data_IF_400617435588
#
_entry.id   IF_400617435588
#
_cell.length_a   1.000
_cell.length_b   1.000
_cell.length_c   1.000
_cell.angle_alpha   90.00
_cell.angle_beta   90.00
_cell.angle_gamma   90.00
#
_symmetry.space_group_name_H-M   'P 1'
#
loop_
_entity.id
_entity.type
_entity.pdbx_description
1 polymer ?
#
# COMPACT_ATOMS: atom_id res chain seq x y z
N UNK A 1 30.05 -18.41 -24.71
CA UNK A 1 29.12 -19.11 -23.68
C UNK A 1 28.60 -17.99 -22.85
N UNK A 2 27.00 -18.03 -23.33
CA UNK A 2 26.02 -16.99 -22.72
C UNK A 2 25.57 -17.68 -21.93
N UNK A 3 26.10 -17.06 -20.21
CA UNK A 3 25.32 -17.77 -18.92
C UNK A 3 23.94 -17.42 -18.94
N UNK A 4 23.31 -18.31 -19.26
CA UNK A 4 22.18 -18.63 -18.87
C UNK A 4 21.62 -18.11 -17.65
N UNK A 5 20.90 -17.45 -16.49
CA UNK A 5 20.73 -16.77 -15.18
C UNK A 5 20.79 -17.66 -14.91
N UNK A 6 21.94 -17.89 -13.77
CA UNK A 6 22.16 -19.34 -12.56
C UNK A 6 20.79 -18.71 -11.48
N UNK A 7 19.77 -19.72 -11.27
CA UNK A 7 19.23 -20.07 -10.28
C UNK A 7 19.69 -20.32 -9.17
N UNK A 8 18.99 -20.48 -7.74
CA UNK A 8 17.81 -19.19 -7.21
C UNK A 8 18.58 -17.37 -7.96
N UNK A 9 18.00 -16.71 -8.38
CA UNK A 9 17.74 -15.41 -8.23
C UNK A 9 17.00 -14.68 -7.20
N UNK A 10 17.49 -13.75 -6.70
CA UNK A 10 16.58 -12.55 -5.52
C UNK A 10 16.73 -11.18 -5.86
N UNK A 11 15.71 -10.46 -5.34
CA UNK A 11 16.55 -9.40 -5.38
C UNK A 11 17.58 -8.59 -4.38
N UNK A 12 18.16 -7.35 -5.20
CA UNK A 12 19.22 -7.31 -3.84
C UNK A 12 18.54 -5.14 -4.30
N UNK A 13 18.65 -4.75 -3.06
CA UNK A 13 18.96 -3.07 -3.18
C UNK A 13 19.88 -2.52 -2.85
N UNK A 14 20.82 -1.74 -4.18
CA UNK A 14 21.75 -1.21 -4.09
C UNK A 14 21.92 0.43 -4.18
N UNK A 15 22.94 1.13 -3.43
CA UNK A 15 23.23 2.26 -3.90
C UNK A 15 23.80 2.66 -5.16
N UNK A 16 23.42 3.20 -5.73
CA UNK A 16 24.12 3.75 -6.89
C UNK A 16 25.05 5.12 -6.74
N UNK A 17 26.02 5.64 -8.02
CA UNK A 17 27.20 6.60 -7.15
C UNK A 17 26.88 7.49 -7.26
N UNK A 18 25.70 8.12 -8.07
CA UNK A 18 24.89 9.26 -7.68
C UNK A 18 23.77 8.95 -6.37
N UNK A 19 23.88 8.21 -5.64
CA UNK A 19 23.32 8.10 -4.17
C UNK A 19 21.99 7.51 -4.27
N UNK A 20 21.36 7.26 -5.55
CA UNK A 20 19.93 6.93 -5.52
C UNK A 20 19.34 5.10 -5.50
N UNK A 21 18.53 4.83 -4.71
CA UNK A 21 18.42 3.20 -4.50
C UNK A 21 18.04 2.80 -5.75
N UNK A 22 18.42 1.21 -6.33
CA UNK A 22 18.04 0.47 -7.24
C UNK A 22 17.53 -0.82 -6.65
N UNK A 23 17.12 -1.72 -7.60
CA UNK A 23 16.82 -3.08 -7.51
C UNK A 23 17.65 -3.68 -8.35
N UNK A 24 18.58 -4.38 -7.91
CA UNK A 24 19.41 -4.95 -8.65
C UNK A 24 18.80 -6.66 -8.58
N UNK A 25 18.88 -7.62 -9.50
CA UNK A 25 18.56 -9.35 -9.82
C UNK A 25 20.16 -9.34 -9.13
N UNK A 26 19.86 -10.96 -8.63
CA UNK A 26 21.42 -11.34 -8.16
C UNK A 26 20.51 -12.98 -8.14
N UNK A 27 21.82 -13.69 -8.42
CA UNK A 27 22.25 -15.34 -8.70
C UNK A 27 22.67 -15.86 -7.22
N UNK A 28 22.74 -16.83 -6.76
CA UNK A 28 22.98 -17.58 -5.68
C UNK A 28 24.31 -17.27 -5.20
N UNK A 29 25.35 -17.22 -6.17
CA UNK A 29 26.84 -16.22 -6.05
C UNK A 29 26.83 -14.88 -5.90
N UNK A 30 25.85 -14.67 -6.02
CA UNK A 30 25.56 -12.66 -6.12
C UNK A 30 25.88 -12.00 -7.22
N UNK A 31 26.12 -12.61 -8.32
CA UNK A 31 26.43 -12.32 -9.50
C UNK A 31 24.80 -11.46 -10.62
N UNK A 32 25.27 -10.64 -10.27
CA UNK A 32 24.16 -9.95 -11.53
C UNK A 32 23.43 -11.09 -11.70
N UNK A 33 22.19 -10.85 -12.24
CA UNK A 33 21.33 -11.28 -13.98
C UNK A 33 21.16 -10.36 -14.67
N UNK A 34 21.70 -10.69 -16.14
CA UNK A 34 20.92 -9.21 -16.88
C UNK A 34 20.22 -8.94 -16.96
N UNK A 35 19.75 -10.18 -17.96
CA UNK A 35 18.09 -10.16 -18.62
C UNK A 35 17.26 -9.20 -17.49
N UNK A 36 17.14 -9.85 -16.37
CA UNK A 36 16.49 -9.40 -14.98
C UNK A 36 16.63 -8.12 -14.96
N UNK A 37 17.58 -7.43 -14.33
CA UNK A 37 18.19 -6.35 -14.05
C UNK A 37 18.50 -5.42 -15.80
N UNK A 38 18.06 -5.87 -16.56
CA UNK A 38 18.32 -5.12 -17.93
C UNK A 38 16.18 -4.43 -17.92
N UNK A 39 15.61 -5.37 -17.28
CA UNK A 39 14.05 -5.20 -17.46
C UNK A 39 13.59 -3.90 -16.63
N UNK A 40 14.18 -3.96 -15.18
CA UNK A 40 14.32 -2.81 -13.97
C UNK A 40 14.55 -1.51 -14.39
N UNK A 41 16.30 -1.82 -15.32
CA UNK A 41 16.34 -0.65 -15.55
C UNK A 41 15.94 0.29 -17.27
N UNK A 42 15.11 -0.71 -17.95
CA UNK A 42 14.66 -0.22 -19.00
C UNK A 42 13.12 -0.21 -18.63
N UNK A 43 12.13 -0.52 -18.48
CA UNK A 43 10.83 -1.01 -18.35
C UNK A 43 10.45 0.02 -16.83
N UNK A 44 10.94 -0.36 -15.74
CA UNK A 44 10.42 -0.40 -14.53
C UNK A 44 10.78 1.30 -13.92
N UNK A 45 12.01 1.25 -13.79
CA UNK A 45 12.61 2.51 -13.61
C UNK A 45 12.36 3.57 -14.06
N UNK A 46 12.28 3.74 -15.79
CA UNK A 46 11.66 5.32 -16.36
C UNK A 46 10.50 5.64 -15.85
N UNK A 47 9.15 4.24 -15.24
CA UNK A 47 8.16 4.92 -14.93
C UNK A 47 8.00 5.86 -13.55
N UNK A 48 8.89 6.06 -12.97
CA UNK A 48 9.10 6.52 -11.41
C UNK A 48 7.77 6.10 -10.15
N UNK A 49 8.01 4.73 -10.76
CA UNK A 49 7.24 3.76 -9.27
C UNK A 49 7.91 4.07 -8.42
N UNK A 50 7.71 3.76 -7.36
CA UNK A 50 8.39 3.70 -5.91
C UNK A 50 9.61 2.49 -5.88
N UNK A 51 10.80 2.21 -5.11
CA UNK A 51 11.74 1.15 -5.12
C UNK A 51 10.89 0.19 -4.56
N UNK A 52 9.97 0.29 -3.58
CA UNK A 52 9.39 -1.33 -2.60
C UNK A 52 8.36 -1.28 -3.76
N UNK A 53 7.93 -0.68 -4.90
CA UNK A 53 6.76 -1.49 -5.93
C UNK A 53 7.45 -2.25 -7.03
N UNK A 54 8.88 -1.32 -7.78
CA UNK A 54 9.97 -2.03 -8.33
C UNK A 54 10.29 -3.51 -7.71
N UNK A 55 10.36 -3.17 -6.60
CA UNK A 55 11.24 -4.75 -5.81
C UNK A 55 10.22 -5.81 -5.92
N UNK A 56 9.14 -5.23 -5.57
CA UNK A 56 7.94 -6.25 -5.30
C UNK A 56 7.84 -6.70 -6.63
N UNK A 57 7.84 -6.06 -8.03
CA UNK A 57 7.36 -6.79 -9.55
C UNK A 57 8.59 -7.12 -9.58
N UNK A 58 10.14 -7.19 -9.44
CA UNK A 58 11.14 -8.08 -9.54
C UNK A 58 11.61 -9.37 -8.92
N UNK A 59 10.72 -9.03 -7.32
CA UNK A 59 10.93 -10.31 -7.01
C UNK A 59 9.35 -11.34 -8.00
N UNK A 60 8.64 -11.36 -8.29
CA UNK A 60 7.90 -11.58 -9.10
C UNK A 60 8.54 -12.16 -10.20
N UNK A 61 9.36 -11.61 -11.05
CA UNK A 61 10.12 -12.17 -11.78
C UNK A 61 11.36 -13.33 -11.39
N UNK A 62 12.05 -12.95 -10.10
CA UNK A 62 12.84 -13.80 -9.76
C UNK A 62 12.23 -15.05 -9.34
N UNK A 63 10.70 -15.03 -9.39
CA UNK A 63 9.96 -16.03 -8.74
C UNK A 63 9.69 -17.00 -10.27
N UNK A 64 9.41 -16.79 -11.27
CA UNK A 64 9.45 -16.28 -12.73
C UNK A 64 10.52 -17.66 -13.18
N UNK A 65 11.76 -16.94 -13.15
CA UNK A 65 13.40 -17.36 -13.42
C UNK A 65 13.50 -18.81 -12.55
N UNK A 66 13.22 -18.63 -11.18
CA UNK A 66 13.48 -19.79 -10.51
C UNK A 66 12.64 -21.06 -10.97
N UNK A 67 11.46 -20.42 -11.07
CA UNK A 67 10.23 -21.98 -11.83
C UNK A 67 11.15 -22.13 -12.61
N UNK A 68 11.44 -21.61 -13.83
CA UNK A 68 12.05 -22.02 -14.80
C UNK A 68 13.33 -22.68 -14.58
N UNK A 69 14.04 -22.41 -14.09
CA UNK A 69 15.12 -23.17 -12.88
C UNK A 69 14.63 -25.05 -12.47
N UNK A 70 13.71 -24.68 -11.45
CA UNK A 70 13.19 -25.93 -11.14
C UNK A 70 12.96 -27.08 -12.27
N UNK A 71 12.36 -26.15 -13.47
CA UNK A 71 11.90 -27.12 -14.25
C UNK A 71 12.82 -27.26 -15.61
N UNK A 72 14.07 -27.03 -15.33
CA UNK A 72 15.27 -27.27 -16.66
C UNK A 72 14.70 -26.63 -18.17
N UNK A 73 13.89 -25.05 -17.70
CA UNK A 73 13.43 -24.28 -18.87
C UNK A 73 14.68 -23.32 -19.08
N UNK A 74 14.78 -23.17 -20.13
CA UNK A 74 16.12 -22.11 -20.91
C UNK A 74 14.98 -21.15 -21.58
N UNK A 75 14.56 -20.03 -20.68
CA UNK A 75 13.49 -19.32 -21.02
C UNK A 75 13.81 -18.82 -22.49
N UNK A 76 15.39 -18.09 -22.27
CA UNK A 76 15.40 -17.18 -23.46
C UNK A 76 15.61 -18.57 -24.96
N UNK A 77 16.16 -19.62 -25.10
CA UNK A 77 16.20 -20.38 -25.86
C UNK A 77 14.89 -20.46 -26.37
N UNK A 78 13.67 -20.97 -25.46
CA UNK A 78 12.01 -20.98 -26.04
C UNK A 78 11.41 -19.66 -26.63
N UNK A 79 11.99 -18.21 -26.21
CA UNK A 79 11.80 -17.90 -27.01
C UNK A 79 12.25 -17.54 -28.52
N UNK A 80 13.75 -17.67 -28.67
CA UNK A 80 14.50 -17.91 -29.66
C UNK A 80 14.05 -18.54 -30.74
N UNK A 81 14.01 -20.00 -30.33
CA UNK A 81 13.11 -20.99 -31.10
C UNK A 81 11.70 -20.97 -31.60
N UNK A 82 10.94 -19.56 -31.21
CA UNK A 82 9.43 -19.57 -31.01
C UNK A 82 8.52 -20.55 -30.49
N UNK A 83 9.16 -21.59 -29.82
CA UNK A 83 8.53 -22.24 -29.08
C UNK A 83 7.61 -22.41 -27.81
N UNK A 84 7.89 -21.06 -26.95
CA UNK A 84 7.28 -20.38 -26.14
C UNK A 84 6.93 -21.17 -24.64
N UNK A 85 5.97 -21.51 -24.09
CA UNK A 85 5.29 -22.48 -22.93
C UNK A 85 4.11 -23.04 -23.48
N UNK A 86 4.05 -24.41 -23.21
CA UNK A 86 2.94 -25.37 -23.07
C UNK A 86 1.43 -24.85 -22.67
N UNK A 87 0.76 -25.31 -22.55
CA UNK A 87 -0.64 -25.03 -21.90
C UNK A 87 -0.93 -25.63 -20.13
N UNK A 88 -0.11 -27.13 -20.26
CA UNK A 88 0.81 -27.52 -19.14
C UNK A 88 1.63 -26.15 -18.35
N UNK A 89 2.93 -26.05 -18.73
CA UNK A 89 3.83 -25.30 -17.98
C UNK A 89 2.84 -24.05 -17.64
N UNK A 90 2.16 -23.17 -18.63
CA UNK A 90 1.68 -22.58 -18.13
C UNK A 90 0.33 -22.46 -16.68
N UNK A 91 -0.25 -23.33 -17.27
CA UNK A 91 -0.97 -23.37 -15.16
C UNK A 91 0.23 -23.71 -14.38
N UNK A 92 1.27 -25.09 -13.96
CA UNK A 92 2.14 -25.09 -13.68
C UNK A 92 2.97 -23.56 -12.73
N UNK A 93 2.89 -22.66 -13.89
CA UNK A 93 3.24 -21.45 -13.76
C UNK A 93 2.32 -20.84 -12.97
N UNK A 94 1.43 -20.67 -13.45
CA UNK A 94 0.66 -20.11 -12.68
C UNK A 94 -0.11 -20.44 -11.22
N UNK A 95 0.26 -21.65 -10.61
CA UNK A 95 0.25 -22.37 -9.64
C UNK A 95 0.99 -21.61 -8.71
N UNK A 96 2.67 -21.79 -9.76
CA UNK A 96 3.85 -21.10 -8.69
C UNK A 96 4.03 -19.53 -8.55
N UNK A 97 3.22 -19.20 -9.14
CA UNK A 97 3.03 -17.51 -9.00
C UNK A 97 2.00 -17.61 -7.76
N UNK A 98 1.39 -18.27 -7.55
CA UNK A 98 0.20 -18.56 -6.34
C UNK A 98 0.79 -18.68 -4.96
N UNK A 99 1.91 -19.09 -4.92
CA UNK A 99 2.94 -19.88 -3.85
C UNK A 99 3.07 -18.28 -2.89
N UNK A 100 3.15 -18.20 -1.65
CA UNK A 100 3.59 -17.28 -0.55
C UNK A 100 5.12 -17.61 0.00
N UNK A 101 5.93 -17.39 -0.98
CA UNK A 101 6.81 -17.40 -0.28
C UNK A 101 7.59 -16.73 0.67
N UNK A 102 6.75 -15.62 1.44
CA UNK A 102 7.65 -15.16 2.55
C UNK A 102 6.70 -16.19 3.81
N UNK A 103 6.32 -16.65 4.03
CA UNK A 103 5.94 -17.49 5.06
C UNK A 103 6.40 -19.11 4.68
N UNK A 104 7.73 -18.67 6.12
CA UNK A 104 7.64 -20.52 5.98
C UNK A 104 6.85 -21.48 6.44
N UNK A 105 6.56 -22.63 5.64
CA UNK A 105 5.64 -23.39 6.19
C UNK A 105 5.23 -23.80 7.76
N UNK A 106 5.27 -23.02 8.55
CA UNK A 106 5.68 -23.10 9.98
C UNK A 106 4.69 -21.51 10.55
N UNK A 107 3.61 -22.58 10.88
CA UNK A 107 3.18 -22.32 12.54
C UNK A 107 1.46 -23.66 12.59
N UNK A 108 2.34 -24.81 12.22
CA UNK A 108 0.99 -25.57 12.08
C UNK A 108 0.15 -25.65 12.75
N UNK A 109 -0.85 -25.34 12.92
CA UNK A 109 -2.45 -25.95 13.26
C UNK A 109 -2.48 -27.50 12.97
N UNK A 110 -2.31 -28.74 13.91
CA UNK A 110 -2.23 -29.75 13.58
C UNK A 110 -3.40 -30.07 12.55
N UNK A 111 -3.30 -30.74 11.21
CA UNK A 111 -3.98 -31.43 10.49
C UNK A 111 -4.32 -30.42 9.09
N UNK A 112 -3.50 -29.51 8.57
CA UNK A 112 -3.70 -28.79 7.47
C UNK A 112 -2.24 -28.77 6.39
N UNK A 113 -2.72 -29.48 5.45
CA UNK A 113 -1.32 -29.84 4.28
C UNK A 113 -1.53 -28.43 3.43
N UNK A 114 -2.23 -27.58 3.86
CA UNK A 114 -2.44 -26.70 2.68
C UNK A 114 -0.96 -25.92 2.20
N UNK A 115 -0.88 -25.61 0.94
CA UNK A 115 0.30 -24.33 0.32
C UNK A 115 -0.28 -23.03 1.18
N UNK A 116 0.55 -22.58 1.62
CA UNK A 116 0.51 -21.23 1.50
C UNK A 116 0.42 -20.00 0.41
N UNK A 117 -0.83 -19.75 0.02
CA UNK A 117 -0.80 -18.94 -1.23
C UNK A 117 -1.26 -17.77 -0.86
N UNK A 118 -0.91 -16.85 -1.68
CA UNK A 118 -1.30 -15.00 -2.22
C UNK A 118 -3.20 -15.23 -2.21
N UNK A 119 -3.58 -13.90 -1.90
CA UNK A 119 -4.62 -13.82 -2.57
C UNK A 119 -5.28 -13.51 -3.86
N UNK A 120 -6.28 -14.05 -4.65
CA UNK A 120 -6.45 -13.88 -6.09
C UNK A 120 -6.10 -12.72 -6.57
N UNK A 121 -6.32 -11.17 -6.38
CA UNK A 121 -6.03 -10.08 -6.85
C UNK A 121 -3.80 -10.08 -6.29
N UNK A 122 -3.99 -10.11 -5.73
CA UNK A 122 -2.12 -10.28 -5.47
C UNK A 122 -1.60 -11.38 -6.38
N UNK A 123 -1.96 -12.88 -7.15
CA UNK A 123 -1.97 -13.67 -7.21
C UNK A 123 -2.57 -13.40 -9.19
N UNK A 124 -3.39 -12.71 -9.46
CA UNK A 124 -3.92 -11.72 -10.81
C UNK A 124 -2.44 -10.84 -10.96
N UNK A 125 -2.32 -9.88 -10.25
CA UNK A 125 -1.23 -9.31 -10.22
C UNK A 125 0.10 -9.55 -10.61
N UNK A 126 0.60 -10.75 -9.84
CA UNK A 126 2.32 -11.40 -10.16
C UNK A 126 1.62 -12.71 -11.79
N UNK A 127 0.69 -12.82 -12.07
CA UNK A 127 0.54 -13.02 -13.36
C UNK A 127 0.99 -11.89 -14.25
N UNK A 128 0.16 -11.29 -14.39
CA UNK A 128 0.14 -10.26 -14.99
C UNK A 128 1.94 -9.58 -15.17
N UNK A 129 2.78 -9.36 -14.20
CA UNK A 129 3.86 -9.13 -14.15
C UNK A 129 4.75 -9.82 -14.71
N UNK A 130 4.94 -11.23 -14.76
CA UNK A 130 5.69 -12.37 -15.77
C UNK A 130 4.77 -12.42 -16.81
N UNK A 131 3.36 -11.64 -17.32
CA UNK A 131 2.97 -11.52 -18.69
C UNK A 131 4.19 -10.64 -19.37
N UNK A 132 3.93 -9.68 -18.94
CA UNK A 132 4.54 -8.29 -19.42
C UNK A 132 6.04 -8.37 -19.33
N UNK A 133 6.78 -8.89 -18.44
CA UNK A 133 8.02 -9.47 -18.90
C UNK A 133 8.23 -10.44 -20.06
N UNK A 134 7.85 -11.83 -19.39
CA UNK A 134 7.72 -12.30 -21.20
C UNK A 134 7.50 -11.70 -22.13
N UNK A 135 6.33 -11.24 -22.32
CA UNK A 135 6.31 -9.84 -23.69
C UNK A 135 7.57 -8.75 -24.01
N UNK A 136 7.68 -8.42 -22.76
CA UNK A 136 9.34 -7.57 -23.46
C UNK A 136 10.18 -8.05 -23.96
N UNK A 137 10.59 -9.17 -23.64
CA UNK A 137 11.92 -10.23 -24.24
C UNK A 137 11.08 -10.74 -25.35
N UNK A 138 10.02 -11.31 -25.64
CA UNK A 138 9.42 -11.77 -27.09
C UNK A 138 9.49 -10.94 -28.13
N UNK A 139 8.50 -10.05 -27.60
CA UNK A 139 8.49 -8.72 -28.77
C UNK A 139 9.60 -8.70 -29.64
N UNK A 140 11.08 -8.33 -29.43
CA UNK A 140 11.64 -8.21 -30.27
C UNK A 140 12.14 -8.98 -30.89
N UNK A 141 12.24 -10.39 -30.02
CA UNK A 141 12.88 -11.74 -30.64
C UNK A 141 11.92 -12.39 -32.16
N UNK A 142 10.44 -11.76 -31.79
CA UNK A 142 9.59 -12.38 -32.82
C UNK A 142 9.93 -11.29 -34.02
N UNK A 143 10.06 -9.76 -33.51
CA UNK A 143 10.32 -8.98 -34.98
C UNK A 143 11.32 -9.43 -35.97
N UNK A 144 12.54 -9.99 -35.09
CA UNK A 144 13.51 -10.30 -36.09
C UNK A 144 13.30 -12.07 -36.63
N UNK A 145 12.62 -12.94 -36.26
CA UNK A 145 12.06 -13.84 -37.60
C UNK A 145 12.41 -13.25 -38.87
N UNK A 146 12.82 -13.58 -39.63
CA UNK A 146 12.73 -13.86 -41.54
C UNK A 146 11.25 -14.78 -42.22
N UNK A 147 10.90 -15.90 -41.64
CA UNK A 147 10.13 -15.92 -41.95
C UNK A 147 8.86 -16.28 -41.19
N UNK A 148 8.01 -15.59 -42.42
CA UNK A 148 6.57 -14.83 -41.99
C UNK A 148 5.95 -15.89 -41.51
N UNK A 149 5.60 -17.40 -41.71
CA UNK A 149 4.90 -18.24 -40.98
C UNK A 149 5.48 -18.51 -39.58
N UNK A 150 6.41 -18.75 -39.12
CA UNK A 150 7.54 -18.92 -37.93
C UNK A 150 7.21 -17.49 -37.67
N UNK A 151 6.99 -16.47 -37.65
CA UNK A 151 6.98 -14.95 -36.82
C UNK A 151 5.52 -14.96 -36.73
N UNK A 152 4.54 -15.59 -37.41
CA UNK A 152 2.76 -15.46 -37.33
C UNK A 152 2.56 -16.67 -36.39
N UNK A 153 3.32 -17.43 -36.18
CA UNK A 153 3.01 -18.99 -35.41
C UNK A 153 3.92 -18.46 -33.93
N UNK A 154 4.66 -17.87 -34.09
CA UNK A 154 5.39 -17.39 -32.10
C UNK A 154 4.67 -15.84 -31.78
N UNK A 155 3.79 -15.31 -33.16
CA UNK A 155 2.43 -14.44 -32.21
C UNK A 155 1.78 -14.31 -31.70
N UNK A 156 1.39 -16.17 -32.36
CA UNK A 156 0.09 -16.43 -31.70
C UNK A 156 0.24 -17.36 -30.45
N UNK A 157 1.37 -17.88 -30.25
CA UNK A 157 1.64 -18.39 -28.91
C UNK A 157 1.82 -17.40 -28.05
N UNK A 158 2.84 -16.07 -28.19
CA UNK A 158 2.78 -15.05 -27.54
C UNK A 158 1.28 -14.45 -26.98
N UNK A 159 0.13 -14.02 -27.90
CA UNK A 159 -1.08 -13.53 -27.51
C UNK A 159 -1.85 -15.03 -26.55
N UNK A 160 -1.96 -16.19 -27.19
CA UNK A 160 -2.11 -17.42 -26.39
C UNK A 160 -1.74 -17.13 -24.69
N UNK A 161 -0.49 -16.81 -24.17
CA UNK A 161 -0.04 -17.16 -23.41
C UNK A 161 -0.84 -15.48 -22.28
N UNK A 162 -0.24 -14.57 -23.25
CA UNK A 162 -0.32 -13.04 -22.62
C UNK A 162 -1.94 -13.26 -22.28
N UNK A 163 -2.95 -13.99 -22.98
CA UNK A 163 -4.48 -14.50 -22.43
C UNK A 163 -4.12 -15.20 -21.09
N UNK A 164 -3.86 -16.50 -21.60
CA UNK A 164 -4.41 -17.74 -20.72
C UNK A 164 -3.07 -17.53 -19.31
N UNK A 165 -2.50 -16.55 -18.91
CA UNK A 165 -1.69 -16.35 -17.73
C UNK A 165 -2.54 -15.70 -16.73
N UNK A 166 -3.60 -14.78 -16.99
CA UNK A 166 -4.21 -14.30 -16.27
C UNK A 166 -5.93 -14.58 -16.31
N UNK A 167 -6.31 -15.80 -17.24
CA UNK A 167 -7.49 -16.11 -17.55
C UNK A 167 -8.21 -16.94 -16.14
N UNK A 168 -9.70 -16.95 -15.77
CA UNK A 168 -9.97 -17.41 -14.80
C UNK A 168 -9.55 -16.99 -13.40
N UNK A 169 -8.71 -15.69 -13.61
CA UNK A 169 -8.70 -15.49 -12.17
C UNK A 169 -9.52 -14.26 -11.45
N UNK A 170 -11.01 -14.96 -10.65
CA UNK A 170 -11.84 -14.09 -10.17
C UNK A 170 -11.24 -13.39 -8.85
N UNK A 171 -11.26 -12.00 -8.88
CA UNK A 171 -11.00 -11.12 -7.91
C UNK A 171 -12.80 -10.55 -7.34
N UNK A 172 -12.86 -11.29 -5.95
CA UNK A 172 -14.08 -11.09 -5.40
C UNK A 172 -13.51 -10.06 -4.69
N UNK A 173 -14.73 -8.69 -5.04
CA UNK A 173 -14.75 -7.44 -4.23
C UNK A 173 -14.56 -7.61 -2.89
N UNK A 174 -13.93 -6.92 -1.66
CA UNK A 174 -14.47 -6.88 -0.49
C UNK A 174 -15.10 -5.55 -0.14
N UNK A 175 -16.15 -5.72 0.61
CA UNK A 175 -17.09 -4.64 1.28
C UNK A 175 -16.08 -4.04 1.69
N UNK A 176 -17.03 -2.19 1.26
CA UNK A 176 -16.13 -0.89 2.10
C UNK A 176 -16.13 -1.22 3.56
N UNK A 177 -14.97 -1.30 3.96
CA UNK A 177 -14.48 -0.99 5.24
C UNK A 177 -14.68 0.64 6.00
N UNK A 178 -16.08 0.42 6.79
CA UNK A 178 -16.68 2.21 7.00
C UNK A 178 -15.68 2.93 7.49
N UNK A 179 -14.68 2.51 8.51
CA UNK A 179 -13.96 3.19 9.49
C UNK A 179 -14.58 3.31 10.69
N UNK A 180 -14.71 3.87 11.60
CA UNK A 180 -14.60 4.25 13.02
C UNK A 180 -16.16 4.86 12.79
N UNK A 181 -17.02 3.99 13.96
CA UNK A 181 -18.36 4.99 14.27
C UNK A 181 -18.63 5.98 14.59
N UNK A 182 -19.97 6.32 15.06
CA UNK A 182 -20.02 7.80 15.58
C UNK A 182 -19.59 7.31 17.37
N UNK A 183 -19.67 6.02 17.65
CA UNK A 183 -19.98 5.46 19.09
C UNK A 183 -18.55 5.20 19.23
N UNK A 184 -17.90 4.50 18.16
CA UNK A 184 -16.23 4.09 18.52
C UNK A 184 -15.57 5.62 18.65
N UNK A 185 -15.86 6.48 17.78
CA UNK A 185 -14.52 7.57 18.20
C UNK A 185 -14.14 8.18 19.16
N UNK A 186 -15.11 8.46 19.93
CA UNK A 186 -14.95 8.46 21.39
C UNK A 186 -14.05 8.02 22.24
N UNK A 187 -14.76 6.65 22.32
CA UNK A 187 -14.04 5.01 22.61
C UNK A 187 -12.21 5.76 22.08
N UNK A 188 -12.00 5.61 20.91
CA UNK A 188 -10.50 5.74 20.58
C UNK A 188 -9.94 7.09 20.87
N UNK A 189 -10.73 8.10 20.73
CA UNK A 189 -10.13 9.33 21.08
C UNK A 189 -9.52 9.38 22.89
N UNK A 190 -10.34 8.80 24.09
CA UNK A 190 -10.15 8.52 25.56
C UNK A 190 -9.01 7.41 25.41
N UNK A 191 -9.06 6.83 24.97
CA UNK A 191 -7.85 5.47 24.88
C UNK A 191 -6.74 6.04 24.37
N UNK A 192 -6.59 7.18 23.30
CA UNK A 192 -5.19 7.55 23.24
C UNK A 192 -4.76 9.26 24.03
N UNK A 193 -5.53 9.75 24.99
CA UNK A 193 -5.55 10.74 25.97
C UNK A 193 -4.75 10.02 26.80
N UNK A 194 -3.65 11.44 27.71
CA UNK A 194 -3.01 10.77 28.31
C UNK A 194 -3.43 11.04 29.80
N UNK A 195 -3.14 9.86 30.41
CA UNK A 195 -3.98 9.67 31.79
C UNK A 195 -5.11 9.12 31.88
N UNK A 196 -5.57 8.73 31.08
CA UNK A 196 -7.32 7.90 30.81
C UNK A 196 -6.75 6.43 31.12
N UNK A 197 -7.59 5.89 31.93
CA UNK A 197 -7.51 4.47 32.14
C UNK A 197 -7.62 3.57 31.35
N UNK A 198 -8.07 3.90 30.17
CA UNK A 198 -8.48 3.35 28.89
C UNK A 198 -7.64 2.84 28.08
N UNK A 199 -6.56 3.72 28.21
CA UNK A 199 -5.35 4.01 27.74
C UNK A 199 -4.03 3.02 27.48
N UNK A 200 -3.91 2.12 26.74
CA UNK A 200 -3.31 0.69 27.19
C UNK A 200 -1.80 1.03 26.81
N UNK A 201 -0.86 1.98 27.01
CA UNK A 201 0.48 2.27 26.54
C UNK A 201 1.19 2.57 28.10
N UNK A 202 2.11 2.41 28.09
CA UNK A 202 3.19 3.11 29.52
C UNK A 202 2.99 4.55 29.12
N UNK A 203 2.74 5.22 30.45
CA UNK A 203 2.61 6.54 30.85
C UNK A 203 3.65 7.56 30.33
N UNK A 204 4.95 7.42 30.12
CA UNK A 204 6.25 7.65 29.73
C UNK A 204 5.74 8.33 27.96
N UNK A 205 5.29 7.28 27.13
CA UNK A 205 4.93 7.38 26.00
C UNK A 205 3.26 7.95 25.75
N UNK A 206 2.33 8.35 26.66
CA UNK A 206 1.41 8.74 26.63
C UNK A 206 1.37 10.13 25.55
N UNK A 207 2.23 11.11 25.51
CA UNK A 207 2.45 12.67 25.29
C UNK A 207 2.64 12.33 23.64
N UNK A 208 3.62 11.14 23.16
CA UNK A 208 3.54 10.98 21.92
C UNK A 208 2.83 10.28 21.15
N UNK A 209 2.27 9.15 21.93
CA UNK A 209 1.30 8.14 21.43
C UNK A 209 -0.13 8.99 20.53
N UNK A 210 -0.13 9.71 22.30
CA UNK A 210 -1.60 10.91 21.41
C UNK A 210 -1.22 12.33 20.76
N UNK A 211 -0.36 12.50 20.12
CA UNK A 211 0.24 13.55 19.50
C UNK A 211 0.16 12.24 18.13
N UNK A 212 0.47 11.10 17.97
CA UNK A 212 1.18 10.63 16.62
C UNK A 212 -0.65 10.21 16.45
N UNK A 213 -1.25 9.54 17.19
CA UNK A 213 -2.25 9.51 17.50
C UNK A 213 -4.01 10.37 16.85
N UNK A 214 -3.90 11.45 17.38
CA UNK A 214 -4.28 12.49 16.86
C UNK A 214 -4.20 12.87 15.47
N UNK A 215 -2.62 12.94 15.20
CA UNK A 215 -2.56 13.44 13.71
C UNK A 215 -3.08 12.39 12.59
N UNK A 216 -3.10 11.11 13.13
CA UNK A 216 -3.74 9.97 12.17
C UNK A 216 -5.20 10.58 12.27
N UNK A 217 -5.86 10.93 13.37
CA UNK A 217 -7.02 10.89 13.29
C UNK A 217 -7.57 12.52 12.73
N UNK A 218 -7.21 13.29 12.91
CA UNK A 218 -7.28 14.54 12.32
C UNK A 218 -6.93 14.93 10.81
N UNK A 219 -6.04 14.72 10.78
CA UNK A 219 -4.76 15.10 9.83
C UNK A 219 -5.13 13.93 8.42
N UNK A 220 -5.64 12.80 8.84
CA UNK A 220 -5.82 11.83 7.73
C UNK A 220 -5.09 10.79 7.20
N UNK A 221 -3.53 11.47 7.64
CA UNK A 221 -2.74 11.01 6.89
C UNK A 221 -2.54 9.02 6.59
N UNK A 222 -1.55 9.18 5.66
CA UNK A 222 -1.09 7.62 5.90
C UNK A 222 -0.07 7.56 6.01
N UNK A 223 0.16 6.24 6.97
CA UNK A 223 0.86 5.64 8.29
C UNK A 223 2.56 6.18 7.90
N UNK A 224 2.93 5.86 6.47
CA UNK A 224 3.98 6.29 6.11
C UNK A 224 4.21 7.70 6.05
N UNK A 225 2.75 8.72 5.58
CA UNK A 225 3.28 10.00 5.61
C UNK A 225 3.54 10.76 6.97
N UNK A 226 2.77 10.14 8.00
CA UNK A 226 2.86 10.83 9.62
C UNK A 226 3.97 10.44 10.36
N UNK A 227 4.42 9.29 9.87
CA UNK A 227 5.79 8.65 10.56
C UNK A 227 6.85 9.15 10.03
N UNK A 228 7.24 9.87 8.69
CA UNK A 228 8.11 10.71 7.52
C UNK A 228 7.75 11.75 8.10
N UNK A 229 7.13 12.28 8.76
CA UNK A 229 7.17 13.93 9.21
C UNK A 229 8.45 14.02 10.10
N UNK A 230 8.98 15.38 9.62
CA UNK A 230 10.03 16.03 10.14
C UNK A 230 9.92 17.59 11.06
N UNK A 231 10.23 17.49 12.06
CA UNK A 231 10.26 18.98 12.93
C UNK A 231 9.58 20.49 12.40
N UNK A 232 10.44 20.17 11.02
CA UNK A 232 10.55 21.52 9.95
C UNK A 232 9.14 21.51 8.75
N UNK A 233 8.82 20.12 8.98
CA UNK A 233 7.55 20.06 8.31
C UNK A 233 5.95 20.69 9.38
N UNK A 234 5.74 20.79 10.12
CA UNK A 234 5.12 21.33 10.96
C UNK A 234 4.88 22.64 11.24
N UNK A 235 4.45 23.27 10.74
CA UNK A 235 3.78 24.92 10.90
C UNK A 235 2.65 24.97 12.02
N UNK A 236 2.69 25.10 13.23
CA UNK A 236 1.89 25.03 14.04
C UNK A 236 1.21 26.30 14.86
N UNK A 237 2.13 27.39 14.53
CA UNK A 237 1.66 28.80 14.68
C UNK A 237 1.31 29.48 13.93
N UNK A 238 0.18 30.92 14.40
CA UNK A 238 -0.58 31.70 13.37
C UNK A 238 -1.50 31.44 12.61
N UNK A 239 -2.39 32.01 12.33
CA UNK A 239 -3.19 31.83 11.50
C UNK A 239 -3.91 30.68 10.46
N UNK A 240 -2.54 29.94 9.71
CA UNK A 240 -2.37 29.53 8.55
C UNK A 240 -1.67 28.02 9.11
N UNK A 241 -2.02 27.06 10.23
CA UNK A 241 -1.75 25.76 10.87
C UNK A 241 -1.64 24.49 10.04
N UNK A 242 -0.61 23.83 9.83
CA UNK A 242 -0.65 22.80 8.50
C UNK A 242 0.71 22.13 8.79
N UNK A 243 0.46 21.08 8.13
CA UNK A 243 1.57 19.86 8.32
C UNK A 243 2.05 20.12 6.68
N UNK A 244 3.12 19.75 6.13
CA UNK A 244 3.82 19.48 4.69
C UNK A 244 3.90 18.17 4.88
N UNK A 245 3.05 17.28 3.87
CA UNK A 245 4.08 16.21 3.69
C UNK A 245 4.85 15.99 2.35
N UNK A 246 5.74 15.82 2.38
CA UNK A 246 6.95 15.94 1.17
C UNK A 246 7.26 14.25 0.87
N UNK A 247 7.63 14.05 -0.02
CA UNK A 247 8.28 12.99 -0.71
C UNK A 247 9.63 12.93 -0.84
N UNK A 248 10.36 12.09 -0.12
CA UNK A 248 12.00 11.81 0.12
C UNK A 248 12.66 10.40 -0.08
N UNK A 249 11.99 10.16 -1.47
CA UNK A 249 12.26 8.78 -1.74
C UNK A 249 14.43 8.20 -1.58
N UNK A 250 15.15 9.35 -1.48
CA UNK A 250 16.41 9.36 -1.61
C UNK A 250 17.09 10.42 -0.45
N UNK A 251 16.14 10.36 0.96
CA UNK A 251 16.79 11.11 1.65
C UNK A 251 18.00 10.27 2.74
N UNK A 252 19.15 11.13 2.66
CA UNK A 252 20.83 10.50 3.17
C UNK A 252 20.29 10.35 4.74
N UNK A 253 19.42 11.30 5.45
CA UNK A 253 19.63 11.10 6.76
C UNK A 253 18.33 10.33 6.73
N UNK A 254 17.77 9.02 6.35
CA UNK A 254 16.68 7.90 6.25
C UNK A 254 17.59 6.75 7.05
N UNK A 255 17.54 6.70 8.51
CA UNK A 255 18.46 5.49 9.03
C UNK A 255 17.11 4.05 8.88
N UNK A 256 15.94 4.31 8.41
CA UNK A 256 15.20 3.27 8.80
C UNK A 256 15.52 1.96 7.47
N UNK A 257 15.78 1.00 7.38
CA UNK A 257 15.82 -0.12 6.52
C UNK A 257 14.61 -0.07 5.56
N UNK A 258 13.44 -0.17 5.79
CA UNK A 258 12.22 -0.24 5.54
C UNK A 258 11.46 1.52 5.50
N UNK A 259 12.21 2.19 5.05
CA UNK A 259 11.72 3.99 4.54
C UNK A 259 10.24 3.87 4.44
N UNK A 260 9.55 5.03 5.26
CA UNK A 260 8.44 5.23 4.85
C UNK A 260 8.02 6.26 4.04
N UNK A 261 8.35 6.00 3.12
CA UNK A 261 7.70 6.83 1.62
C UNK A 261 6.25 6.76 1.26
N UNK A 262 6.37 8.40 1.34
CA UNK A 262 4.97 8.58 1.19
C UNK A 262 4.88 8.20 -0.63
N UNK A 263 3.15 7.87 -0.66
CA UNK A 263 2.62 7.00 -1.55
C UNK A 263 2.08 8.06 -2.60
N UNK A 264 1.91 9.66 -1.73
CA UNK A 264 1.08 10.69 -2.88
C UNK A 264 2.25 11.60 -3.37
N UNK A 265 1.38 12.53 -3.81
CA UNK A 265 2.16 13.63 -4.32
C UNK A 265 2.55 14.65 -3.06
N UNK A 266 3.48 15.11 -2.65
CA UNK A 266 3.56 16.42 -1.52
C UNK A 266 2.54 17.50 -1.61
N UNK A 267 1.64 17.80 -0.16
CA UNK A 267 0.34 18.30 -0.35
C UNK A 267 0.71 19.08 1.48
N UNK A 268 0.04 20.01 1.39
CA UNK A 268 -0.11 20.71 2.70
C UNK A 268 -1.72 19.87 3.76
N UNK A 269 -1.50 19.77 4.53
CA UNK A 269 -2.59 19.16 5.41
C UNK A 269 -3.23 19.84 6.55
N UNK A 270 -4.27 20.72 6.29
CA UNK A 270 -4.57 21.94 7.21
C UNK A 270 -4.48 21.42 8.38
N UNK A 271 -4.68 21.73 9.73
CA UNK A 271 -4.95 21.16 10.95
C UNK A 271 -5.66 22.56 11.75
N UNK A 272 -6.71 22.20 12.60
CA UNK A 272 -7.02 22.95 13.61
C UNK A 272 -6.39 22.93 14.80
N UNK A 273 -6.47 24.35 15.60
CA UNK A 273 -5.72 24.48 16.83
C UNK A 273 -5.93 23.35 18.25
N UNK A 274 -6.35 22.52 18.17
CA UNK A 274 -6.45 21.37 18.99
C UNK A 274 -5.40 20.42 18.45
N UNK A 275 -5.27 20.23 17.24
CA UNK A 275 -4.16 19.41 16.72
C UNK A 275 -2.75 19.99 17.12
N UNK A 276 -2.52 21.34 16.64
CA UNK A 276 -1.76 22.01 16.29
C UNK A 276 -0.95 22.23 18.03
N UNK A 277 -1.81 22.78 18.96
CA UNK A 277 -1.30 22.17 20.54
C UNK A 277 -0.86 21.28 20.98
N UNK A 278 -1.31 20.14 20.60
CA UNK A 278 -0.69 18.91 20.83
C UNK A 278 0.31 18.57 20.06
N UNK A 279 0.75 18.24 19.26
CA UNK A 279 2.05 18.69 18.86
C UNK A 279 3.08 19.58 18.57
N UNK A 280 2.15 20.69 19.24
CA UNK A 280 3.90 22.04 19.68
C UNK A 280 3.89 21.54 20.85
N UNK A 281 2.93 20.94 22.12
CA UNK A 281 3.48 20.45 23.44
C UNK A 281 4.34 19.46 23.34
N UNK A 282 3.98 18.33 22.39
CA UNK A 282 4.77 17.40 22.58
C UNK A 282 5.84 17.48 21.62
N UNK A 283 6.18 18.42 20.42
CA UNK A 283 7.36 18.69 20.19
C UNK A 283 8.64 19.40 21.28
N UNK A 284 7.65 20.44 21.27
CA UNK A 284 8.72 21.61 22.50
C UNK A 284 8.69 21.12 24.35
N UNK A 285 7.83 20.14 24.21
CA UNK A 285 7.95 19.81 26.29
C UNK A 285 8.37 18.45 26.55
N UNK A 286 8.09 17.83 25.11
CA UNK A 286 7.90 16.34 25.57
C UNK A 286 8.99 15.41 25.09
N UNK A 287 9.32 15.76 23.53
CA UNK A 287 10.10 14.90 22.24
C UNK A 287 11.52 15.11 23.19
N UNK A 288 12.01 16.40 23.66
CA UNK A 288 13.42 16.32 24.19
C UNK A 288 14.04 14.89 25.00
N UNK A 289 13.14 14.69 26.18
CA UNK A 289 12.88 13.43 27.08
C UNK A 289 12.89 12.15 26.43
N UNK A 290 13.26 11.93 24.97
CA UNK A 290 13.45 10.89 24.52
C UNK A 290 15.10 11.22 23.66
N UNK A 291 15.92 9.79 24.65
CA UNK A 291 17.23 10.20 24.42
C UNK A 291 17.52 10.09 22.49
N UNK A 292 18.59 10.85 22.36
CA UNK A 292 18.57 10.97 20.97
C UNK A 292 18.04 11.76 20.38
N UNK A 293 16.94 12.29 20.65
CA UNK A 293 15.76 12.61 19.73
C UNK A 293 15.67 14.05 19.35
N UNK A 294 17.00 15.40 19.75
CA UNK A 294 17.44 15.89 19.98
C UNK A 294 18.15 16.05 18.17
N UNK A 295 18.89 15.15 17.71
CA UNK A 295 19.50 14.37 16.43
C UNK A 295 18.97 13.94 15.37
N UNK A 296 17.65 13.42 16.07
CA UNK A 296 17.06 13.39 14.28
C UNK A 296 15.80 14.02 14.61
N UNK A 297 15.62 14.43 12.74
CA UNK A 297 14.58 15.10 12.28
C UNK A 297 13.01 14.86 12.34
N UNK A 298 13.13 13.79 12.88
CA UNK A 298 11.51 13.45 12.52
C UNK A 298 10.70 13.53 13.61
N UNK A 299 9.52 14.02 13.83
CA UNK A 299 8.46 14.31 14.87
C UNK A 299 8.18 13.33 15.80
N UNK A 300 8.33 11.90 15.33
CA UNK A 300 7.90 10.75 16.62
C UNK A 300 8.71 10.05 16.40
N UNK A 301 9.48 10.36 17.50
CA UNK A 301 10.60 8.92 17.72
C UNK A 301 9.92 8.06 18.50
N UNK A 302 10.62 6.92 18.36
CA UNK A 302 10.59 5.82 19.15
C UNK A 302 11.70 5.92 20.17
N UNK A 303 12.11 5.00 21.57
CA UNK A 303 11.88 5.04 22.58
C UNK A 303 13.69 5.53 23.21
N UNK A 304 14.51 4.80 21.57
CA UNK A 304 16.09 4.87 21.39
C UNK A 304 16.15 6.16 20.52
N UNK A 305 15.06 7.46 20.60
CA UNK A 305 14.98 8.53 19.74
C UNK A 305 15.32 8.39 18.40
N UNK A 306 15.33 7.04 17.72
CA UNK A 306 15.28 6.98 16.27
C UNK A 306 14.13 7.18 15.72
N UNK A 307 14.11 7.44 14.54
CA UNK A 307 12.31 7.59 14.08
C UNK A 307 11.54 6.23 14.34
N UNK A 308 10.17 6.40 14.35
CA UNK A 308 9.27 5.33 14.86
C UNK A 308 9.35 4.45 13.07
N UNK A 309 9.06 3.15 13.31
CA UNK A 309 9.05 2.27 12.51
C UNK A 309 7.65 1.71 12.07
N UNK A 310 7.09 1.57 10.41
CA UNK A 310 5.93 0.92 10.75
C UNK A 310 5.49 -0.41 11.64
N UNK A 311 6.18 -1.08 11.47
CA UNK A 311 6.40 -2.21 12.38
C UNK A 311 5.83 -1.46 13.94
N UNK A 312 6.76 -0.92 14.52
CA UNK A 312 5.83 -0.50 15.69
C UNK A 312 4.54 0.26 16.03
N UNK A 313 4.29 1.39 14.72
CA UNK A 313 2.67 1.67 14.32
C UNK A 313 1.93 0.37 14.47
N UNK A 314 2.23 -0.34 13.68
CA UNK A 314 1.25 -1.59 13.39
C UNK A 314 1.18 -2.45 15.67
N UNK A 315 2.55 -2.72 15.85
CA UNK A 315 2.36 -3.15 17.40
C UNK A 315 1.08 -2.28 18.02
N UNK A 316 1.32 -0.68 18.00
CA UNK A 316 0.33 0.52 18.87
C UNK A 316 -0.77 -0.03 18.39
N UNK A 317 -1.32 0.00 16.60
CA UNK A 317 -2.84 -0.70 16.56
C UNK A 317 -3.40 -1.92 16.83
N UNK A 318 -2.36 -2.92 16.90
CA UNK A 318 -2.98 -4.06 17.54
C UNK A 318 -3.39 -3.92 19.34
N UNK A 319 -2.30 -3.53 19.55
CA UNK A 319 -2.49 -3.12 21.29
C UNK A 319 -3.99 -2.12 21.55
N UNK A 320 -4.03 -1.12 20.65
CA UNK A 320 -5.39 -0.79 20.88
C UNK A 320 -6.37 -1.59 21.03
N UNK A 321 -6.55 -2.11 19.75
CA UNK A 321 -8.29 -3.16 19.17
C UNK A 321 -8.00 -4.28 20.09
N UNK A 322 -7.01 -4.90 20.91
CA UNK A 322 -6.70 -5.76 21.82
C UNK A 322 -7.31 -5.46 23.16
N UNK A 323 -6.74 -4.38 23.34
CA UNK A 323 -7.02 -3.49 25.07
C UNK A 323 -7.63 -2.84 24.99
N UNK A 324 -8.48 -2.31 24.17
CA UNK A 324 -9.82 -1.37 24.37
C UNK A 324 -11.02 -1.78 23.61
N UNK A 325 -11.89 -2.27 25.09
CA UNK A 325 -13.15 -2.49 24.25
C UNK A 325 -13.69 -1.59 23.44
N UNK A 326 -14.91 -2.31 22.43
CA UNK A 326 -15.67 -0.70 21.74
C UNK A 326 -14.90 -0.72 20.17
N UNK A 327 -13.25 -0.93 20.43
CA UNK A 327 -13.02 -0.81 18.89
C UNK A 327 -13.46 -1.98 17.91
N UNK A 328 -13.26 -1.72 16.68
CA UNK A 328 -13.14 -3.05 15.49
C UNK A 328 -12.19 -3.65 15.89
N UNK A 329 -12.01 -5.14 15.67
CA UNK A 329 -10.67 -5.82 15.89
C UNK A 329 -10.20 -6.19 14.37
N UNK A 330 -10.56 -5.54 13.65
CA UNK A 330 -9.83 -4.65 12.70
C UNK A 330 -9.32 -3.54 12.33
N UNK A 331 -9.02 -2.68 13.57
CA UNK A 331 -8.37 -1.70 13.51
C UNK A 331 -7.27 -1.00 13.38
N UNK A 332 -6.87 -0.18 12.48
CA UNK A 332 -5.66 0.09 11.66
C UNK A 332 -5.21 1.69 11.65
N UNK A 333 -4.53 2.46 11.38
CA UNK A 333 -4.10 3.56 10.92
C UNK A 333 -5.06 3.79 9.72
N UNK A 334 -5.31 2.90 8.60
CA UNK A 334 -6.03 2.94 7.40
C UNK A 334 -8.03 3.44 7.91
N UNK A 335 -7.94 2.71 8.65
CA UNK A 335 -9.67 3.26 9.17
C UNK A 335 -9.40 4.64 10.12
N UNK A 336 -8.62 4.89 11.05
CA UNK A 336 -8.77 6.56 10.94
C UNK A 336 -8.90 7.49 10.10
N UNK A 337 -7.95 7.08 8.54
CA UNK A 337 -8.20 7.69 7.59
C UNK A 337 -9.79 8.09 6.59
N UNK A 338 -10.19 6.61 6.83
CA UNK A 338 -11.39 6.16 6.23
C UNK A 338 -11.88 7.12 7.21
N UNK A 339 -12.03 7.45 8.37
CA UNK A 339 -13.53 8.03 9.50
C UNK A 339 -12.60 9.56 8.95
N UNK A 340 -11.89 10.18 8.57
CA UNK A 340 -11.29 11.37 8.42
C UNK A 340 -12.26 11.49 7.01
N UNK A 341 -12.02 10.45 5.91
CA UNK A 341 -13.06 10.90 4.17
C UNK A 341 -14.27 10.73 4.85
N UNK A 342 -14.60 10.14 6.01
CA UNK A 342 -16.61 10.21 5.97
C UNK A 342 -16.62 11.27 6.67
N UNK A 343 -15.90 11.82 7.72
CA UNK A 343 -16.31 13.20 8.32
C UNK A 343 -16.21 14.10 7.05
N UNK A 344 -15.26 14.07 6.39
CA UNK A 344 -14.56 15.24 5.66
C UNK A 344 -16.07 15.07 4.15
N UNK A 345 -16.29 14.24 4.20
CA UNK A 345 -17.80 13.96 3.02
C UNK A 345 -18.83 14.63 3.73
N UNK A 346 -19.23 14.33 4.54
CA UNK A 346 -20.30 14.74 5.63
C UNK A 346 -20.04 16.49 6.05
N UNK A 347 -18.54 16.63 6.05
CA UNK A 347 -18.05 18.27 6.48
C UNK A 347 -18.82 19.48 4.89
N UNK A 348 -18.44 18.25 4.10
CA UNK A 348 -18.31 18.92 2.53
C UNK A 348 -20.11 19.06 2.02
N UNK A 349 -20.55 17.96 2.13
CA UNK A 349 -22.11 18.17 2.22
C UNK A 349 -22.92 19.45 2.57
N UNK A 350 -22.24 19.38 4.36
CA UNK A 350 -22.82 20.48 4.86
C UNK A 350 -22.56 21.83 4.54
N UNK A 351 -21.25 21.98 4.10
CA UNK A 351 -20.85 23.16 3.15
C UNK A 351 -21.49 23.67 1.40
N UNK A 352 -22.99 22.78 1.08
CA UNK A 352 -23.39 22.49 -0.17
C UNK A 352 -22.66 22.54 -1.42
N UNK A 353 -21.20 21.32 -1.22
CA UNK A 353 -20.36 20.53 -2.31
C UNK A 353 -21.25 19.46 -2.75
N UNK A 354 -21.30 19.20 -4.15
CA UNK A 354 -21.85 18.17 -4.68
C UNK A 354 -20.96 17.08 -4.32
N UNK A 355 -21.22 15.32 -4.25
CA UNK A 355 -20.48 14.46 -3.97
C UNK A 355 -19.29 14.39 -4.70
N UNK A 356 -19.22 14.75 -6.04
CA UNK A 356 -18.14 14.65 -7.32
C UNK A 356 -17.43 16.05 -6.86
N UNK A 357 -17.73 17.16 -6.21
CA UNK A 357 -16.45 18.12 -6.08
C UNK A 357 -15.99 17.68 -4.88
N UNK A 358 -16.77 16.97 -3.65
CA UNK A 358 -16.22 16.55 -2.23
C UNK A 358 -15.18 15.46 -2.79
N UNK A 359 -15.34 14.56 -3.65
CA UNK A 359 -14.31 13.74 -3.82
C UNK A 359 -13.01 14.36 -4.43
N UNK A 360 -13.15 15.35 -5.25
CA UNK A 360 -12.00 15.83 -5.89
C UNK A 360 -11.35 16.61 -4.61
N UNK A 361 -11.84 17.33 -3.68
CA UNK A 361 -11.14 18.46 -2.84
C UNK A 361 -10.51 17.40 -1.91
N UNK A 362 -11.29 15.94 -1.75
CA UNK A 362 -10.98 15.13 -0.81
C UNK A 362 -9.50 14.63 -1.07
N UNK A 363 -9.64 13.92 -2.55
CA UNK A 363 -8.10 13.91 -3.33
C UNK A 363 -7.40 14.69 -3.18
N UNK A 364 -7.47 16.38 -3.23
CA UNK A 364 -6.23 17.44 -3.26
C UNK A 364 -5.78 17.14 -1.48
N UNK A 365 -6.67 16.95 -0.88
CA UNK A 365 -6.33 17.67 0.66
C UNK A 365 -5.54 16.19 1.35
N UNK A 366 -5.51 14.98 0.17
CA UNK A 366 -4.96 13.89 0.64
C UNK A 366 -3.54 13.20 -0.26
N UNK A 367 -3.27 14.32 -0.97
CA UNK A 367 -2.01 15.03 -2.40
C UNK A 367 -2.00 13.58 -3.49
N UNK A 368 -3.82 12.97 -3.83
CA UNK A 368 -4.11 12.17 -4.78
C UNK A 368 -4.39 12.75 -6.03
N UNK A 369 -4.12 12.42 -7.20
CA UNK A 369 -4.41 13.27 -8.35
C UNK A 369 -5.96 13.04 -7.91
N UNK A 370 -6.31 14.23 -8.86
CA UNK A 370 -8.04 14.96 -8.96
C UNK A 370 -8.81 13.77 -9.04
N UNK A 371 -8.59 13.14 -10.36
CA UNK A 371 -9.75 11.82 -10.57
C UNK A 371 -9.59 10.69 -10.08
N UNK A 372 -8.55 10.49 -8.91
CA UNK A 372 -8.86 9.35 -8.18
C UNK A 372 -9.76 8.41 -7.50
N UNK A 373 -10.22 6.98 -8.04
CA UNK A 373 -11.39 6.90 -7.13
C UNK A 373 -10.99 6.19 -6.01
N UNK A 374 -9.94 6.59 -5.03
CA UNK A 374 -9.61 6.60 -3.77
C UNK A 374 -10.24 7.00 -2.83
N UNK A 375 -10.88 8.88 -3.27
CA UNK A 375 -11.83 9.08 -2.44
C UNK A 375 -12.96 8.48 -2.06
N UNK A 376 -14.05 8.18 -3.04
CA UNK A 376 -15.12 7.28 -3.26
C UNK A 376 -14.57 5.56 -2.04
N UNK A 377 -13.76 5.31 -2.73
CA UNK A 377 -13.11 4.30 -2.07
C UNK A 377 -13.20 4.44 -0.01
N UNK A 378 -12.85 5.66 0.05
CA UNK A 378 -12.54 5.68 1.79
C UNK A 378 -13.92 6.21 2.22
N UNK A 379 -14.61 6.72 1.56
CA UNK A 379 -16.23 6.99 2.31
C UNK A 379 -17.23 6.31 2.40
N UNK A 380 -17.05 5.11 2.84
CA UNK A 380 -17.58 3.57 3.17
C UNK A 380 -19.29 4.32 3.97
N UNK A 381 -18.96 4.30 5.52
CA UNK A 381 -19.52 4.84 6.05
C UNK A 381 -20.68 5.54 5.99
N UNK A 382 -20.32 7.07 5.24
CA UNK A 382 -21.31 8.24 4.49
C UNK A 382 -21.77 7.40 3.49
N UNK A 383 -21.63 6.67 2.38
CA UNK A 383 -22.11 6.48 1.59
C UNK A 383 -23.26 5.00 1.99
N UNK A 384 -23.14 4.17 3.11
CA UNK A 384 -24.08 3.44 3.65
C UNK A 384 -24.90 3.99 4.24
N UNK A 385 -24.72 5.19 5.06
CA UNK A 385 -25.90 6.13 5.87
C UNK A 385 -26.79 6.64 4.90
N UNK A 386 -25.86 7.34 3.84
CA UNK A 386 -27.17 7.68 2.35
C UNK A 386 -27.86 7.02 1.83
N UNK A 387 -27.04 5.92 1.73
CA UNK A 387 -28.30 4.72 1.31
C UNK A 387 -28.97 4.43 2.18
N UNK A 388 -29.09 4.37 3.36
CA UNK A 388 -29.86 3.55 4.51
C UNK A 388 -30.94 5.06 5.05
N UNK A 389 -30.72 6.39 4.52
CA UNK A 389 -31.93 7.04 4.59
C UNK A 389 -32.90 7.73 3.30
N UNK A 390 -32.21 7.27 2.19
CA UNK A 390 -32.79 7.16 0.82
C UNK A 390 -33.74 5.92 1.25
N UNK A 391 -33.74 4.96 1.28
CA UNK A 391 -34.42 3.63 1.56
C UNK A 391 -35.15 3.95 2.37
N UNK A 392 -34.99 4.24 4.20
CA UNK A 392 -36.24 4.59 4.84
C UNK A 392 -37.30 5.65 3.95
N UNK A 393 -36.85 6.68 3.62
CA UNK A 393 -37.67 7.50 3.04
C UNK A 393 -38.19 7.01 1.82
N UNK A 394 -37.92 6.29 1.33
CA UNK A 394 -38.36 5.92 -0.05
C UNK A 394 -39.83 5.02 0.54
N UNK A 395 -39.83 4.04 1.90
CA UNK A 395 -40.38 3.14 2.43
C UNK A 395 -41.09 3.93 3.15
N UNK A 396 -41.52 5.19 3.55
CA UNK A 396 -42.57 6.11 4.46
C UNK A 396 -43.06 6.88 3.43
N UNK A 397 -42.48 7.14 2.50
CA UNK A 397 -43.78 7.96 0.84
C UNK A 397 -44.24 6.84 0.17
N UNK A 398 -43.95 5.34 0.56
CA UNK A 398 -44.75 4.43 0.41
C UNK A 398 -46.03 4.40 1.02
N UNK A 399 -45.65 4.36 2.78
CA UNK A 399 -46.50 4.69 3.13
C UNK A 399 -47.90 5.47 3.13
N UNK A 400 -46.78 6.72 2.99
CA UNK A 400 -47.96 7.51 3.19
C UNK A 400 -49.17 7.69 1.80
N UNK A 401 -48.19 7.28 0.58
CA UNK A 401 -49.47 7.69 -0.76
C UNK A 401 -50.62 5.79 -0.39
N UNK A 402 -49.84 4.86 0.24
CA UNK A 402 -50.99 3.97 0.68
C UNK A 402 -52.05 4.75 1.26
N UNK A 403 -52.21 5.54 1.90
CA UNK A 403 -52.82 6.07 3.29
C UNK A 403 -53.48 7.50 2.33
N UNK A 404 -52.92 7.89 1.50
CA UNK A 404 -54.14 8.36 0.25
C UNK A 404 -54.95 7.75 -0.59
N UNK A 405 -54.55 6.56 -0.94
CA UNK A 405 -55.39 5.91 -1.74
C UNK A 405 -56.32 5.03 -0.48
N UNK A 406 -56.75 4.87 0.32
CA UNK A 406 -57.54 4.45 1.23
C UNK A 406 -58.61 5.48 1.74
N UNK A 407 -58.45 6.53 1.30
CA UNK A 407 -59.06 7.53 1.91
C UNK A 407 -60.06 8.10 0.27
#
# INVERSE_FOLDING_TARGET
>A
MEWGDITPLRTKVTRLEEGDLFVMVVNRYGLQSDNATQYCMEVLRPTGIALATMRRKMEVVCQFHNWCGDRGIDFLQRLESGAFFTQSEENDLREGLRDDLREPAVKKRAGSKARPVVGAAHWRNRCAEVRDYVAWHAEPIILRISALDARQEARARLASFKENIVDGIRVRGKPMAPGLTEEQSPVFIAAITPGDPTNPFESRNHPRNHALWLTFHDGGLRLGECIGLKTTDCFLNGSRKHLMVERRPDDLHEPRRNAPLAKTLPHRVDIGDRLARVLHNFIVDHRPSYPGAKRSPYVFPSEDGGPLTKETVAYMYRRLREKVPGLPKRFSTNDLRRSWNNRFAKAAKKAGLSDERSAVVANHAQGRVPHSVQAEKYRGLYNQEQTAEINKRMQDEAVARSKETDR
#
